data_IF_537945120636
#
_entry.id   IF_537945120636
#
_cell.length_a   1.000
_cell.length_b   1.000
_cell.length_c   1.000
_cell.angle_alpha   90.00
_cell.angle_beta   90.00
_cell.angle_gamma   90.00
#
_symmetry.space_group_name_H-M   'P 1'
#
loop_
_entity.id
_entity.type
_entity.pdbx_description
1 polymer ?
#
# COMPACT_ATOMS: atom_id res chain seq x y z
N UNK A 1 16.27 -2.06 7.52
CA UNK A 1 16.30 -2.35 8.93
C UNK A 1 16.82 -3.36 9.88
N UNK A 2 16.26 -4.72 9.01
CA UNK A 2 17.07 -5.57 9.82
C UNK A 2 18.36 -5.60 9.92
N UNK A 3 19.02 -5.65 8.92
CA UNK A 3 20.25 -5.65 8.56
C UNK A 3 21.40 -4.49 9.55
N UNK A 4 20.45 -3.76 10.34
CA UNK A 4 21.16 -2.70 11.56
C UNK A 4 21.25 -2.91 12.37
N UNK A 5 20.74 -3.81 12.65
CA UNK A 5 20.66 -4.66 14.34
C UNK A 5 21.77 -4.63 14.96
N UNK A 6 22.30 -4.26 16.09
CA UNK A 6 24.04 -4.26 16.57
C UNK A 6 24.05 -5.89 16.90
N UNK A 7 24.87 -6.23 16.42
CA UNK A 7 25.23 -8.18 16.37
C UNK A 7 25.55 -8.73 17.95
N UNK A 8 25.72 -7.81 18.96
CA UNK A 8 25.52 -7.95 19.85
C UNK A 8 24.55 -8.54 20.32
N UNK A 9 23.23 -8.59 19.85
CA UNK A 9 21.95 -8.96 20.32
C UNK A 9 21.34 -9.98 19.54
N UNK A 10 22.27 -10.54 18.72
CA UNK A 10 21.82 -11.43 17.60
C UNK A 10 21.30 -12.82 18.43
N UNK A 11 20.60 -13.65 18.04
CA UNK A 11 19.84 -14.36 18.83
C UNK A 11 18.73 -14.48 20.07
N UNK A 12 18.79 -12.97 20.51
CA UNK A 12 18.00 -12.36 21.23
C UNK A 12 16.70 -11.82 21.23
N UNK A 13 15.53 -11.28 21.63
CA UNK A 13 14.11 -10.96 21.47
C UNK A 13 14.55 -9.43 21.30
N UNK A 14 16.05 -9.19 21.32
CA UNK A 14 16.16 -7.35 21.14
C UNK A 14 16.80 -7.48 19.86
N UNK A 15 17.07 -8.57 19.06
CA UNK A 15 17.07 -8.33 17.47
C UNK A 15 16.23 -8.74 16.56
N UNK A 16 14.65 -8.45 16.69
CA UNK A 16 13.87 -8.04 15.80
C UNK A 16 13.55 -6.84 16.12
N UNK A 17 12.39 -6.51 14.87
CA UNK A 17 11.39 -5.17 14.28
C UNK A 17 10.52 -4.73 15.80
N UNK A 18 10.87 -3.72 16.41
CA UNK A 18 10.32 -3.08 17.93
C UNK A 18 8.58 -3.40 18.00
N UNK A 19 8.13 -2.74 16.28
CA UNK A 19 6.76 -3.49 16.47
C UNK A 19 6.25 -3.52 14.90
N UNK A 20 5.37 -4.14 14.34
CA UNK A 20 5.09 -4.23 12.88
C UNK A 20 5.31 -2.55 11.90
N UNK A 21 4.46 -1.79 12.85
CA UNK A 21 4.21 -0.08 12.58
C UNK A 21 5.31 0.04 12.42
N UNK A 22 6.53 0.31 12.85
CA UNK A 22 8.29 0.20 13.05
C UNK A 22 8.94 -0.24 11.70
N UNK A 23 8.46 -1.47 11.86
CA UNK A 23 8.88 -2.14 11.01
C UNK A 23 8.56 -1.57 9.41
N UNK A 24 7.18 -1.46 8.93
CA UNK A 24 6.29 -1.04 8.11
C UNK A 24 6.78 0.50 7.76
N UNK A 25 7.15 1.09 8.96
CA UNK A 25 7.74 2.53 8.61
C UNK A 25 8.91 2.81 7.93
N UNK A 26 9.70 1.94 8.03
CA UNK A 26 10.75 2.02 6.72
C UNK A 26 10.57 1.18 6.11
N UNK A 27 10.20 0.15 5.53
CA UNK A 27 9.88 -0.10 3.89
C UNK A 27 9.18 1.22 3.08
N UNK A 28 7.69 1.82 3.88
CA UNK A 28 7.32 3.18 3.15
C UNK A 28 8.10 3.95 3.39
N UNK A 29 9.29 4.05 4.05
CA UNK A 29 10.19 4.87 4.01
C UNK A 29 11.28 5.12 3.01
N UNK A 30 11.34 4.12 2.66
CA UNK A 30 12.35 3.97 1.26
C UNK A 30 11.47 3.66 0.17
N UNK A 31 10.17 2.68 0.07
CA UNK A 31 9.14 3.25 -1.26
C UNK A 31 8.96 4.24 -1.55
N UNK A 32 7.88 4.53 -0.60
CA UNK A 32 7.39 6.12 -0.47
C UNK A 32 7.99 7.33 -0.65
N UNK A 33 8.59 7.67 0.61
CA UNK A 33 9.78 8.60 0.84
C UNK A 33 10.80 9.20 -0.66
N UNK A 34 11.87 7.86 -0.27
CA UNK A 34 12.61 7.78 -1.32
C UNK A 34 12.53 7.80 -2.74
N UNK A 35 12.10 6.14 -2.47
CA UNK A 35 11.56 5.79 -4.17
C UNK A 35 10.80 6.13 -4.89
N UNK A 36 9.63 7.27 -4.30
CA UNK A 36 8.47 7.86 -5.02
C UNK A 36 9.58 9.49 -5.20
N UNK A 37 10.44 9.63 -5.12
CA UNK A 37 10.65 11.28 -5.22
C UNK A 37 10.85 11.56 -6.09
N UNK A 38 11.02 12.91 -6.88
CA UNK A 38 11.50 13.49 -7.90
C UNK A 38 12.98 13.30 -8.28
N UNK A 39 13.64 13.73 -7.40
CA UNK A 39 15.02 13.99 -7.93
C UNK A 39 15.36 12.94 -7.48
N UNK A 40 15.07 11.37 -7.19
CA UNK A 40 15.40 10.06 -7.19
C UNK A 40 15.18 9.74 -8.77
N UNK A 41 13.75 9.79 -8.79
CA UNK A 41 13.85 9.27 -10.40
C UNK A 41 14.28 10.04 -11.53
N UNK A 42 14.37 11.44 -11.57
CA UNK A 42 15.08 12.03 -12.22
C UNK A 42 16.63 11.80 -12.46
N UNK A 43 17.22 11.31 -11.90
CA UNK A 43 18.46 10.55 -11.78
C UNK A 43 18.54 9.22 -12.65
N UNK A 44 17.63 8.31 -11.85
CA UNK A 44 17.65 6.90 -11.95
C UNK A 44 16.59 6.62 -13.63
N UNK A 45 16.02 7.73 -14.64
CA UNK A 45 15.19 7.57 -15.62
C UNK A 45 16.25 6.96 -16.37
N UNK A 46 17.49 7.58 -16.48
CA UNK A 46 18.27 7.03 -18.03
C UNK A 46 18.48 5.63 -17.74
N UNK A 47 18.80 5.56 -16.72
CA UNK A 47 19.54 3.95 -16.63
C UNK A 47 18.19 2.90 -16.73
N UNK A 48 16.55 3.70 -15.86
CA UNK A 48 16.01 2.57 -16.22
C UNK A 48 15.42 2.52 -17.85
N UNK A 49 15.26 3.62 -18.20
CA UNK A 49 14.97 3.47 -19.47
C UNK A 49 16.23 2.56 -20.58
N UNK A 50 17.70 2.47 -20.16
CA UNK A 50 18.70 1.55 -20.79
C UNK A 50 18.43 0.23 -20.55
N UNK A 51 17.32 -0.04 -19.15
CA UNK A 51 16.81 -1.80 -18.70
C UNK A 51 15.89 -1.98 -19.60
N UNK A 52 15.11 -1.02 -19.79
CA UNK A 52 13.28 -1.22 -20.37
C UNK A 52 13.90 -1.19 -21.97
N UNK A 53 14.63 -1.58 -22.47
CA UNK A 53 15.33 -1.89 -24.10
C UNK A 53 13.89 -1.20 -24.83
N UNK A 54 14.07 0.08 -24.46
CA UNK A 54 13.68 1.02 -26.11
C UNK A 54 11.58 0.58 -25.84
N UNK A 55 11.61 0.55 -24.64
CA UNK A 55 10.03 0.32 -24.29
C UNK A 55 9.68 1.80 -23.83
N UNK A 56 10.50 2.40 -23.28
CA UNK A 56 10.06 3.94 -22.39
C UNK A 56 10.54 4.79 -22.96
N UNK A 57 11.50 4.83 -24.56
CA UNK A 57 11.85 5.59 -25.33
C UNK A 57 11.42 7.26 -25.58
N UNK A 58 10.02 6.68 -25.90
CA UNK A 58 9.35 7.72 -26.32
C UNK A 58 8.85 8.42 -25.39
N UNK A 59 8.60 8.23 -24.07
CA UNK A 59 8.07 8.79 -22.69
C UNK A 59 9.11 10.03 -22.37
N UNK A 60 8.46 11.26 -21.64
CA UNK A 60 8.88 11.83 -21.54
C UNK A 60 9.16 11.58 -19.92
N UNK A 61 10.18 12.23 -19.03
CA UNK A 61 10.60 11.83 -17.76
C UNK A 61 9.25 12.40 -16.82
N UNK A 62 8.72 13.65 -17.38
CA UNK A 62 7.61 14.58 -16.64
C UNK A 62 6.52 13.47 -16.70
N UNK A 63 6.15 13.05 -17.64
CA UNK A 63 5.01 11.64 -17.96
C UNK A 63 5.23 11.09 -17.35
N UNK A 64 6.44 10.01 -17.36
CA UNK A 64 6.73 8.77 -16.36
C UNK A 64 6.34 8.74 -15.16
N UNK A 65 6.85 10.28 -14.42
CA UNK A 65 6.78 10.82 -13.32
C UNK A 65 5.29 10.78 -13.19
N UNK A 66 4.73 11.88 -13.61
CA UNK A 66 3.23 12.22 -13.01
C UNK A 66 2.71 10.83 -13.59
N UNK A 67 2.83 9.69 -13.92
CA UNK A 67 1.95 8.46 -14.23
C UNK A 67 2.52 7.45 -12.67
N UNK A 68 3.40 8.11 -12.13
CA UNK A 68 3.81 6.94 -11.08
C UNK A 68 3.09 8.25 -9.65
N UNK A 69 2.52 8.86 -9.86
CA UNK A 69 1.66 10.03 -8.87
C UNK A 69 0.41 9.74 -9.32
N UNK A 70 0.04 8.89 -9.93
CA UNK A 70 -1.75 8.69 -10.35
C UNK A 70 -2.59 7.63 -9.27
N UNK A 71 -3.65 8.94 -8.63
CA UNK A 71 -4.63 8.45 -8.01
C UNK A 71 -5.72 8.16 -8.06
N UNK A 72 -6.20 6.96 -7.66
CA UNK A 72 -7.30 6.17 -7.96
C UNK A 72 -7.97 5.37 -7.05
N UNK A 73 -9.36 6.04 -7.03
CA UNK A 73 -10.22 4.75 -6.22
C UNK A 73 -10.21 3.42 -7.01
N UNK A 74 -9.38 2.37 -5.85
CA UNK A 74 -9.76 1.07 -6.32
C UNK A 74 -10.32 0.10 -5.34
N UNK A 75 -10.34 -1.28 -5.54
CA UNK A 75 -11.12 -2.21 -4.79
C UNK A 75 -9.62 -2.96 -4.22
N UNK A 76 -8.25 -3.03 -4.95
CA UNK A 76 -7.61 -4.49 -4.18
C UNK A 76 -6.85 -3.34 -3.41
N UNK A 77 -6.35 -3.30 -2.16
CA UNK A 77 -6.07 -2.50 -0.57
C UNK A 77 -3.99 -2.85 -1.33
N UNK A 78 -3.41 -3.61 -1.62
CA UNK A 78 -1.93 -3.64 -1.73
C UNK A 78 -1.55 -2.70 -2.92
N UNK A 79 -2.43 -3.11 -3.98
CA UNK A 79 -1.94 -2.04 -5.12
C UNK A 79 -2.92 -0.41 -4.99
N UNK A 80 -3.10 -0.23 -4.20
CA UNK A 80 -3.81 1.20 -4.13
C UNK A 80 -2.84 2.29 -4.17
N UNK A 81 -3.09 3.68 -4.50
CA UNK A 81 -2.10 4.68 -4.08
C UNK A 81 -2.04 5.20 -2.99
N UNK A 82 -1.07 5.49 -2.70
CA UNK A 82 -0.64 6.03 -1.13
C UNK A 82 -1.40 7.58 -0.98
N UNK A 83 -2.49 7.79 -1.35
CA UNK A 83 -3.34 8.75 -1.14
C UNK A 83 -4.56 7.69 -0.41
N UNK A 84 -5.11 6.60 -1.26
CA UNK A 84 -6.50 5.80 -0.81
C UNK A 84 -6.05 4.46 -0.21
N UNK A 85 -4.57 4.35 0.13
CA UNK A 85 -4.45 3.02 0.56
C UNK A 85 -4.83 3.08 2.25
N UNK A 86 -4.68 4.18 2.88
CA UNK A 86 -5.47 4.49 4.08
C UNK A 86 -6.81 4.28 4.54
N UNK A 87 -7.48 4.16 3.36
CA UNK A 87 -8.50 4.35 3.41
C UNK A 87 -9.16 2.82 3.89
N UNK A 88 -8.26 2.03 2.78
CA UNK A 88 -8.87 0.57 2.84
C UNK A 88 -8.31 -0.34 4.38
N UNK A 89 -7.08 0.70 5.05
CA UNK A 89 -7.21 0.08 6.07
C UNK A 89 -8.37 0.58 7.49
N UNK A 90 -8.77 1.76 6.97
CA UNK A 90 -10.19 2.23 7.52
C UNK A 90 -11.19 1.57 7.56
N UNK A 91 -11.54 0.89 6.30
CA UNK A 91 -12.87 0.15 6.26
C UNK A 91 -12.40 -1.37 7.15
N UNK A 92 -11.76 -1.61 6.89
CA UNK A 92 -10.99 -2.80 7.31
C UNK A 92 -11.09 -2.95 9.41
N UNK A 93 -10.42 -2.06 9.65
CA UNK A 93 -10.55 -1.26 11.19
C UNK A 93 -12.14 -1.01 11.74
N UNK A 94 -12.31 -0.63 11.03
CA UNK A 94 -14.03 0.02 11.59
C UNK A 94 -14.93 -1.26 11.08
N UNK A 95 -14.87 -2.48 10.52
CA UNK A 95 -15.87 -4.11 10.03
C UNK A 95 -14.93 -4.74 11.54
N UNK A 96 -13.72 -4.79 11.73
CA UNK A 96 -13.09 -5.40 12.98
C UNK A 96 -13.80 -4.82 14.15
N UNK A 97 -13.78 -3.39 13.99
CA UNK A 97 -14.66 -3.25 15.83
C UNK A 97 -16.26 -3.60 15.83
N UNK A 98 -17.01 -3.41 14.68
CA UNK A 98 -18.27 -3.89 14.53
C UNK A 98 -18.29 -5.18 14.79
N UNK A 99 -17.68 -6.37 14.33
CA UNK A 99 -17.43 -7.63 14.61
C UNK A 99 -17.26 -7.97 15.98
N UNK A 100 -16.34 -6.90 16.75
CA UNK A 100 -15.71 -7.27 18.33
C UNK A 100 -16.49 -6.94 18.72
N UNK A 101 -17.50 -5.66 18.77
CA UNK A 101 -18.30 -5.32 19.60
C UNK A 101 -19.99 -5.87 19.34
N UNK A 102 -20.10 -6.95 18.89
CA UNK A 102 -21.45 -7.37 18.19
C UNK A 102 -22.16 -6.57 17.76
N UNK A 103 -21.79 -5.68 16.63
CA UNK A 103 -23.28 -5.08 16.19
C UNK A 103 -22.78 -5.72 14.89
N UNK A 104 -22.34 -6.47 14.50
CA UNK A 104 -21.72 -6.94 13.04
C UNK A 104 -21.87 -8.34 12.72
N UNK A 105 -23.01 -9.46 12.53
CA UNK A 105 -22.33 -10.60 11.98
C UNK A 105 -21.58 -11.07 11.22
N UNK A 106 -20.97 -12.43 11.46
CA UNK A 106 -20.11 -12.57 9.68
C UNK A 106 -20.75 -12.67 8.89
N UNK A 107 -22.24 -13.30 8.62
CA UNK A 107 -23.21 -13.06 7.74
C UNK A 107 -23.29 -12.14 6.83
N UNK A 108 -23.32 -11.10 7.77
CA UNK A 108 -22.89 -9.85 6.48
C UNK A 108 -22.22 -9.12 6.19
N UNK A 109 -20.99 -9.65 6.69
CA UNK A 109 -19.14 -9.17 6.21
C UNK A 109 -19.67 -8.57 4.35
N UNK A 110 -20.23 -9.57 3.32
CA UNK A 110 -20.02 -9.21 2.58
C UNK A 110 -20.49 -7.78 2.19
N UNK A 111 -21.75 -7.75 2.64
CA UNK A 111 -23.09 -6.63 2.68
C UNK A 111 -22.20 -4.92 2.97
N UNK A 112 -21.61 -5.23 4.52
CA UNK A 112 -21.01 -4.25 5.31
C UNK A 112 -19.79 -3.59 4.48
N UNK A 113 -18.95 -4.71 3.88
CA UNK A 113 -17.53 -4.25 3.02
C UNK A 113 -18.29 -3.23 2.18
N UNK A 114 -19.33 -3.66 1.14
CA UNK A 114 -19.21 -3.33 -0.08
C UNK A 114 -19.57 -2.08 0.54
N UNK A 115 -20.87 -1.79 1.59
CA UNK A 115 -21.51 -0.62 1.63
C UNK A 115 -20.14 0.52 1.95
N UNK A 116 -18.93 0.10 3.03
CA UNK A 116 -18.24 0.28 3.44
C UNK A 116 -17.18 1.27 2.57
N UNK A 117 -16.83 0.01 1.42
CA UNK A 117 -16.26 0.40 -0.41
C UNK A 117 -17.01 1.44 -0.60
N UNK A 118 -18.16 1.38 -1.21
CA UNK A 118 -18.84 2.86 -1.96
C UNK A 118 -19.01 3.58 -1.18
N UNK A 119 -18.94 4.19 0.27
CA UNK A 119 -18.99 5.19 1.55
C UNK A 119 -17.79 5.65 1.30
N UNK A 120 -16.58 4.92 1.56
CA UNK A 120 -14.67 5.79 1.55
C UNK A 120 -14.49 5.63 -0.25
N UNK A 121 -14.87 5.02 -0.95
CA UNK A 121 -13.85 4.78 -2.37
C UNK A 121 -14.67 5.18 -3.25
N UNK A 122 -16.20 5.09 -3.34
CA UNK A 122 -16.83 5.45 -4.11
C UNK A 122 -17.29 4.23 -5.01
N UNK A 123 -16.33 2.78 -4.74
CA UNK A 123 -16.25 1.80 -5.72
C UNK A 123 -16.96 0.82 -5.05
N UNK A 124 -17.90 -0.52 -5.72
CA UNK A 124 -17.53 -1.64 -4.98
C UNK A 124 -17.44 -3.16 -5.59
N UNK A 125 -17.35 -4.01 -5.07
CA UNK A 125 -16.51 -4.87 -5.95
C UNK A 125 -18.11 -5.77 -6.32
N UNK A 126 -17.38 -6.59 -7.70
CA UNK A 126 -18.85 -7.13 -7.98
C UNK A 126 -18.91 -8.78 -7.67
N UNK A 127 -17.63 -8.97 -7.06
CA UNK A 127 -18.02 -10.34 -5.98
C UNK A 127 -17.01 -10.77 -5.28
N UNK A 128 -17.07 -10.82 -3.92
CA UNK A 128 -16.59 -11.24 -2.96
C UNK A 128 -15.05 -11.69 -2.79
N UNK A 129 -14.71 -12.34 -4.06
CA UNK A 129 -13.30 -12.27 -4.20
C UNK A 129 -12.37 -11.30 -4.16
N UNK A 130 -13.43 -10.29 -5.05
CA UNK A 130 -12.28 -8.76 -5.13
C UNK A 130 -13.21 -8.17 -3.87
N UNK A 131 -14.09 -8.30 -3.08
CA UNK A 131 -14.58 -8.12 -1.98
C UNK A 131 -13.73 -7.99 -0.79
N UNK A 132 -14.65 -8.93 -0.08
CA UNK A 132 -14.60 -9.10 1.53
C UNK A 132 -12.96 -10.35 1.67
N UNK A 133 -12.93 -10.74 0.44
CA UNK A 133 -12.10 -12.59 0.71
C UNK A 133 -10.68 -11.70 0.15
N UNK A 134 -10.60 -10.62 -0.34
CA UNK A 134 -8.79 -10.09 -0.63
C UNK A 134 -7.99 -9.91 1.13
#
# INVERSE_FOLDING_TARGET
>A
YEQNFDPKFDFTPLSEGASMGIHESQSLFNEIIIGSNRAFWQKQYPFFQECAEGTFDDISFEDFYASLKETKASLIRIDSDSLTYPLHIIIRYEIEKMLFNGSLEVADLPKVWNEKYQEYLGVSPENDLEGVLQ
#
